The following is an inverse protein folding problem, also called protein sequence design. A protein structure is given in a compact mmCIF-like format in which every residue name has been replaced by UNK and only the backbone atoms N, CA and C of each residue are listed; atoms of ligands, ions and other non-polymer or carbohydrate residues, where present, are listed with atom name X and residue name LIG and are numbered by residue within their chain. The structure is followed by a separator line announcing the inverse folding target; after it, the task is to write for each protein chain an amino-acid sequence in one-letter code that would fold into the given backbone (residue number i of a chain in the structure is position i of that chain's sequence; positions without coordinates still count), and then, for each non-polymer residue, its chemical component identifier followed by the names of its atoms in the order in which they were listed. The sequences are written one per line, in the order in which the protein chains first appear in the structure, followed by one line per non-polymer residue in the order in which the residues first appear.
data_IF_200116723483
#
_entry.id   IF_200116723483
#
_cell.length_a   1.000
_cell.length_b   1.000
_cell.length_c   1.000
_cell.angle_alpha   90.00
_cell.angle_beta   90.00
_cell.angle_gamma   90.00
#
_symmetry.space_group_name_H-M   'P 1'
#
loop_
_entity.id
_entity.type
_entity.pdbx_description
1 polymer ?
#
# COMPACT_ATOMS: atom_id res chain seq x y z
N UNK A 1 26.16 4.75 7.08
CA UNK A 1 24.81 5.81 7.92
C UNK A 1 23.68 5.82 6.70
N UNK A 2 22.54 5.86 7.38
CA UNK A 2 21.28 5.53 6.52
C UNK A 2 20.68 6.83 6.05
N UNK A 3 19.80 6.65 5.04
CA UNK A 3 19.53 8.17 4.74
C UNK A 3 18.19 8.10 4.26
N UNK A 4 16.49 8.66 4.96
CA UNK A 4 15.75 8.20 4.20
C UNK A 4 15.54 9.40 2.98
N UNK A 5 15.54 9.42 1.32
CA UNK A 5 15.67 10.31 0.79
C UNK A 5 14.05 10.92 0.29
N UNK A 6 13.22 10.07 0.08
CA UNK A 6 11.65 10.62 -0.35
C UNK A 6 10.60 9.75 0.84
N UNK A 7 9.84 9.90 1.32
CA UNK A 7 8.58 9.04 1.65
C UNK A 7 7.37 9.38 0.55
N UNK A 8 6.36 8.64 1.17
CA UNK A 8 4.66 8.95 0.71
C UNK A 8 3.83 8.02 1.30
N UNK A 9 2.54 8.72 1.47
CA UNK A 9 1.55 8.16 2.36
C UNK A 9 0.52 8.19 1.22
N UNK A 10 -0.68 7.08 1.08
CA UNK A 10 -1.91 7.15 0.75
C UNK A 10 -2.68 6.85 1.65
N UNK A 11 -3.30 7.63 1.84
CA UNK A 11 -4.89 7.41 2.61
C UNK A 11 -6.17 7.81 2.35
N UNK A 12 -7.09 7.83 2.93
CA UNK A 12 -8.54 8.42 2.02
C UNK A 12 -8.13 9.98 2.26
N UNK A 13 -7.26 10.35 3.46
CA UNK A 13 -7.16 12.10 3.33
C UNK A 13 -6.48 12.94 2.35
N UNK A 14 -5.29 11.64 1.92
CA UNK A 14 -4.69 12.07 0.56
C UNK A 14 -3.86 11.21 -0.04
N UNK A 15 -2.94 11.66 -0.93
CA UNK A 15 -1.93 10.50 -1.99
C UNK A 15 -0.50 10.82 -1.54
N UNK A 16 -0.69 11.94 -0.85
CA UNK A 16 0.92 12.09 -0.19
C UNK A 16 1.46 12.39 1.41
N UNK A 17 2.31 12.04 1.44
CA UNK A 17 2.61 12.70 2.84
C UNK A 17 2.04 13.91 3.46
N UNK A 18 1.97 15.04 2.69
CA UNK A 18 1.89 16.34 2.66
C UNK A 18 0.98 16.73 2.67
N UNK A 19 -0.62 16.16 1.82
CA UNK A 19 -1.53 16.03 2.05
C UNK A 19 -2.48 15.20 3.36
N UNK A 20 -1.73 14.51 3.56
CA UNK A 20 -2.14 13.18 4.92
C UNK A 20 -2.25 14.36 5.56
N UNK A 21 -0.59 14.94 6.28
CA UNK A 21 0.04 15.81 7.46
C UNK A 21 -1.10 17.26 7.51
N UNK A 22 -1.21 17.81 6.37
CA UNK A 22 -2.42 18.96 6.68
C UNK A 22 -3.86 18.42 6.90
N UNK A 23 -4.04 17.43 6.54
CA UNK A 23 -5.44 16.99 6.88
C UNK A 23 -5.46 16.79 8.26
N UNK A 24 -4.96 15.59 8.53
CA UNK A 24 -4.38 15.59 10.13
C UNK A 24 -4.28 17.04 10.86
N UNK A 25 -3.45 17.63 10.87
CA UNK A 25 -3.54 19.39 11.49
C UNK A 25 -4.41 20.06 11.20
N UNK A 26 -5.57 19.80 10.43
CA UNK A 26 -6.73 20.58 10.40
C UNK A 26 -7.61 19.63 11.03
N UNK A 27 -7.36 18.85 11.65
CA UNK A 27 -8.58 17.83 12.35
C UNK A 27 -9.57 16.63 11.50
N UNK A 28 -9.13 17.07 10.19
CA UNK A 28 -10.22 15.70 9.42
C UNK A 28 -9.52 14.54 9.62
N UNK A 29 -10.60 14.03 9.90
CA UNK A 29 -10.86 11.98 10.03
C UNK A 29 -11.59 12.37 8.60
N UNK A 30 -11.04 10.73 8.08
CA UNK A 30 -11.79 9.63 7.03
C UNK A 30 -12.86 8.45 7.75
N UNK A 31 -12.67 8.58 8.98
CA UNK A 31 -13.72 7.72 9.41
C UNK A 31 -14.87 7.96 9.36
N UNK A 32 -15.64 7.30 8.87
CA UNK A 32 -17.23 7.35 8.48
C UNK A 32 -18.20 6.26 8.63
N UNK A 33 -19.43 6.75 9.06
CA UNK A 33 -20.12 5.41 9.08
C UNK A 33 -20.27 5.01 7.85
N UNK A 34 -20.44 3.77 7.79
CA UNK A 34 -21.09 2.90 6.31
C UNK A 34 -22.71 2.31 6.37
N UNK A 35 -23.18 2.01 5.58
CA UNK A 35 -24.16 0.56 5.88
C UNK A 35 -23.53 -0.52 6.09
N UNK A 36 -24.68 -1.71 6.34
CA UNK A 36 -23.57 -2.86 5.96
C UNK A 36 -23.72 -3.08 4.74
N UNK A 37 -22.71 -4.09 4.35
CA UNK A 37 -22.46 -4.72 2.76
C UNK A 37 -23.24 -5.81 2.62
N UNK A 38 -23.17 -6.51 3.80
CA UNK A 38 -24.34 -7.68 3.96
C UNK A 38 -25.14 -8.07 4.07
N UNK A 39 -26.22 -9.05 4.08
CA UNK A 39 -26.90 -9.11 4.49
C UNK A 39 -26.73 -9.58 5.64
N UNK A 40 -27.50 -9.94 7.46
CA UNK A 40 -26.95 -10.26 8.22
C UNK A 40 -26.18 -9.60 9.24
N UNK A 41 -26.15 -8.27 8.65
CA UNK A 41 -25.47 -7.37 9.72
C UNK A 41 -26.21 -6.44 10.03
N UNK A 42 -26.84 -6.31 11.51
CA UNK A 42 -27.41 -5.56 11.69
C UNK A 42 -27.52 -4.04 12.15
N UNK A 43 -26.16 -3.31 11.80
CA UNK A 43 -25.77 -2.13 11.96
C UNK A 43 -24.66 -1.74 11.10
N UNK A 44 -24.73 -0.69 10.38
CA UNK A 44 -23.80 -0.17 9.85
C UNK A 44 -22.35 -0.08 11.09
N UNK A 45 -21.32 0.33 10.16
CA UNK A 45 -19.91 0.10 10.72
C UNK A 45 -19.23 1.43 10.78
N UNK A 46 -17.98 2.02 11.20
CA UNK A 46 -17.70 3.15 11.19
C UNK A 46 -15.71 2.15 10.89
N UNK A 47 -15.33 2.99 9.34
CA UNK A 47 -14.45 2.79 8.79
C UNK A 47 -13.82 3.82 8.09
N UNK A 48 -12.86 3.56 7.41
CA UNK A 48 -11.85 4.44 6.52
C UNK A 48 -11.46 3.53 5.62
N UNK A 49 -12.36 3.94 4.24
CA UNK A 49 -12.39 3.01 3.35
C UNK A 49 -11.31 3.66 2.33
N UNK A 50 -10.25 2.78 1.33
CA UNK A 50 -10.12 3.10 0.26
C UNK A 50 -10.66 2.88 -0.95
N UNK A 51 -10.32 3.27 -1.92
CA UNK A 51 -11.53 2.90 -3.19
C UNK A 51 -10.61 2.34 -4.22
N UNK A 52 -9.32 2.69 -4.14
CA UNK A 52 -8.34 1.63 -4.96
C UNK A 52 -8.06 -0.23 -4.19
N UNK A 53 -7.88 -0.72 -5.11
CA UNK A 53 -7.38 -2.04 -5.03
C UNK A 53 -5.55 -2.19 -4.17
N UNK A 54 -5.23 -3.31 -3.39
CA UNK A 54 -4.22 -3.10 -2.55
C UNK A 54 -2.63 -2.79 -3.52
N UNK A 55 -2.72 -3.59 -4.82
CA UNK A 55 -1.51 -3.44 -5.36
C UNK A 55 -1.30 -1.99 -6.08
N UNK A 56 -2.52 -1.51 -6.96
CA UNK A 56 -2.35 0.43 -7.50
C UNK A 56 -1.80 1.01 -5.89
N UNK A 57 -2.64 0.98 -4.94
CA UNK A 57 -2.16 1.74 -3.72
C UNK A 57 -0.65 1.80 -3.33
N UNK A 58 -0.19 0.24 -3.33
CA UNK A 58 1.46 0.61 -3.32
C UNK A 58 2.45 1.01 -3.91
N UNK A 59 1.92 0.10 -5.76
CA UNK A 59 2.19 0.93 -6.73
C UNK A 59 2.29 2.37 -7.07
N UNK A 60 1.10 3.23 -6.81
CA UNK A 60 1.26 4.59 -7.10
C UNK A 60 2.01 5.02 -5.59
N UNK A 61 2.08 4.96 -4.49
CA UNK A 61 3.02 5.13 -3.48
C UNK A 61 4.34 5.20 -3.63
N UNK A 62 4.45 3.67 -4.25
CA UNK A 62 6.06 3.86 -4.42
C UNK A 62 6.99 4.25 -5.77
N UNK A 63 5.85 4.79 -6.68
CA UNK A 63 5.99 4.89 -7.73
C UNK A 63 6.22 6.95 -7.77
N UNK A 64 5.45 7.45 -6.72
CA UNK A 64 5.67 8.91 -6.15
C UNK A 64 6.57 8.76 -5.15
N UNK A 65 7.29 7.90 -4.90
CA UNK A 65 8.31 8.19 -3.56
C UNK A 65 9.51 8.38 -4.66
N UNK A 66 9.87 7.33 -5.53
CA UNK A 66 10.44 6.72 -6.39
C UNK A 66 11.28 8.56 -7.01
N UNK A 67 10.24 8.50 -7.65
CA UNK A 67 9.79 10.19 -8.37
C UNK A 67 10.43 11.40 -7.82
N UNK A 68 10.47 11.31 -6.31
CA UNK A 68 10.52 12.63 -5.13
C UNK A 68 12.33 12.54 -5.08
N UNK A 69 12.64 10.48 -4.99
CA UNK A 69 14.31 10.62 -4.87
C UNK A 69 15.02 10.64 -5.41
N UNK A 70 14.64 10.33 -6.87
CA UNK A 70 15.07 11.17 -8.05
C UNK A 70 15.96 9.61 -8.42
N UNK A 71 16.14 8.28 -7.60
CA UNK A 71 16.68 7.08 -7.86
C UNK A 71 15.84 6.39 -9.26
N UNK A 72 16.95 5.74 -9.73
CA UNK A 72 16.87 5.01 -10.94
C UNK A 72 16.04 3.25 -10.09
N UNK A 73 15.28 2.96 -10.51
CA UNK A 73 14.49 1.66 -9.91
C UNK A 73 15.10 0.18 -10.64
N UNK A 74 15.77 0.65 -11.60
CA UNK A 74 16.52 -0.38 -12.88
C UNK A 74 18.15 -0.43 -12.39
N UNK A 75 18.59 0.31 -11.24
CA UNK A 75 19.89 0.25 -10.65
C UNK A 75 19.92 -1.43 -9.87
N UNK A 76 20.71 -1.87 -10.61
CA UNK A 76 20.93 -3.58 -9.53
C UNK A 76 21.69 -3.62 -8.25
N UNK A 77 21.40 -2.29 -7.54
CA UNK A 77 21.86 -2.31 -6.22
C UNK A 77 20.22 -1.71 -5.46
N UNK A 78 19.52 -1.51 -6.40
CA UNK A 78 17.72 -1.18 -5.61
C UNK A 78 17.05 -2.44 -5.22
N UNK A 79 16.70 -2.50 -4.10
CA UNK A 79 15.63 -3.47 -3.84
C UNK A 79 14.19 -3.19 -3.24
N UNK A 80 13.29 -3.96 -4.05
CA UNK A 80 12.07 -3.22 -3.46
C UNK A 80 11.85 -4.31 -2.24
N UNK A 81 11.61 -3.58 -1.10
CA UNK A 81 10.89 -4.35 0.28
C UNK A 81 9.13 -4.16 0.42
N UNK A 82 8.28 -5.60 0.25
CA UNK A 82 6.99 -4.99 0.89
C UNK A 82 6.77 -5.64 2.23
N UNK A 83 6.41 -5.24 2.74
CA UNK A 83 6.10 -4.95 4.37
C UNK A 83 4.25 -4.96 4.08
N UNK A 84 3.81 -6.57 4.57
CA UNK A 84 2.89 -6.55 5.15
C UNK A 84 1.77 -7.61 4.96
N UNK A 85 0.93 -7.72 6.27
CA UNK A 85 0.35 -8.81 6.63
C UNK A 85 -0.58 -9.78 5.74
N UNK A 86 -1.35 -8.96 5.09
CA UNK A 86 -2.53 -9.55 4.23
C UNK A 86 -2.35 -9.54 2.86
N UNK A 87 -1.97 -8.12 2.61
CA UNK A 87 -1.82 -8.35 0.72
C UNK A 87 -2.95 -7.96 -0.04
N UNK A 88 -3.62 -8.39 -0.84
CA UNK A 88 -4.42 -8.25 -2.18
C UNK A 88 -5.73 -9.30 -1.67
N UNK A 89 -6.43 -8.91 -0.45
CA UNK A 89 -7.87 -9.56 0.02
C UNK A 89 -8.92 -9.25 -1.11
N UNK A 90 -8.70 -8.69 -0.95
CA UNK A 90 -10.09 -8.00 -2.16
C UNK A 90 -9.59 -9.14 -3.13
N UNK A 91 -9.01 -9.54 -3.66
CA UNK A 91 -8.55 -10.67 -4.70
C UNK A 91 -9.62 -12.12 -4.27
N UNK A 92 -9.61 -12.12 -3.22
CA UNK A 92 -10.23 -13.97 -2.44
C UNK A 92 -11.46 -14.11 -3.14
N UNK A 93 -11.45 -15.43 -3.78
CA UNK A 93 -13.00 -15.97 -3.71
C UNK A 93 -13.56 -15.41 -5.44
N UNK A 94 -12.39 -14.47 -6.30
CA UNK A 94 -13.15 -13.87 -7.70
C UNK A 94 -12.28 -15.27 -8.23
N UNK A 95 -13.12 -15.27 -9.93
CA UNK A 95 -12.64 -16.22 -10.74
C UNK A 95 -11.58 -16.77 -10.95
N UNK A 96 -10.59 -15.36 -11.24
CA UNK A 96 -9.22 -15.63 -11.03
C UNK A 96 -8.77 -14.99 -10.30
N UNK A 97 -8.25 -15.60 -9.74
CA UNK A 97 -7.04 -15.26 -8.19
C UNK A 97 -5.86 -15.08 -8.86
N UNK A 98 -5.65 -13.57 -9.32
CA UNK A 98 -3.90 -13.19 -9.54
C UNK A 98 -3.54 -12.37 -8.13
N UNK A 99 -2.35 -12.85 -8.38
CA UNK A 99 -1.50 -12.40 -7.38
C UNK A 99 -2.28 -12.12 -5.86
N UNK A 100 -2.61 -13.15 -5.47
CA UNK A 100 -2.95 -13.73 -4.19
C UNK A 100 -1.97 -13.67 -3.11
N UNK A 101 -0.84 -14.21 -3.55
CA UNK A 101 0.32 -14.45 -2.60
C UNK A 101 1.10 -12.77 -2.33
N UNK A 102 1.42 -12.74 -1.04
CA UNK A 102 2.35 -11.41 -1.19
C UNK A 102 3.41 -11.42 -2.20
N UNK A 103 4.07 -12.64 -2.01
CA UNK A 103 5.54 -12.99 -2.94
C UNK A 103 4.92 -12.49 -4.54
N UNK A 104 4.05 -12.52 -4.86
CA UNK A 104 3.61 -12.47 -6.57
C UNK A 104 3.11 -10.92 -6.87
N UNK A 105 2.24 -10.88 -5.80
CA UNK A 105 2.33 -9.17 -5.74
C UNK A 105 3.76 -8.15 -5.61
N UNK A 106 4.04 -8.80 -4.26
CA UNK A 106 5.27 -7.95 -4.73
C UNK A 106 6.41 -7.95 -5.96
N UNK A 107 6.38 -9.04 -6.65
CA UNK A 107 6.94 -9.20 -7.76
C UNK A 107 6.35 -8.68 -8.92
N UNK A 108 5.11 -8.79 -8.68
CA UNK A 108 4.28 -8.20 -10.22
C UNK A 108 4.50 -6.51 -9.86
N UNK A 109 4.37 -6.12 -8.53
CA UNK A 109 4.73 -4.77 -7.95
C UNK A 109 5.97 -4.41 -8.77
N UNK A 110 6.82 -4.97 -8.23
CA UNK A 110 8.85 -4.56 -9.19
C UNK A 110 8.68 -4.47 -10.08
N UNK A 111 8.14 -5.34 -11.26
CA UNK A 111 8.00 -5.74 -12.42
C UNK A 111 7.80 -4.23 -12.79
N UNK A 112 6.52 -3.84 -12.30
CA UNK A 112 5.41 -2.71 -13.06
C UNK A 112 6.84 -1.49 -12.71
N UNK A 113 7.28 -0.97 -11.83
CA UNK A 113 8.26 -0.30 -11.35
C UNK A 113 9.86 -0.37 -11.76
N UNK A 114 10.04 -1.28 -12.39
CA UNK A 114 11.38 -1.73 -13.55
C UNK A 114 12.52 -2.15 -12.74
N UNK A 115 12.00 -2.59 -11.11
CA UNK A 115 12.57 -3.08 -10.61
C UNK A 115 13.75 -4.54 -11.37
N UNK A 116 14.90 -4.18 -11.55
CA UNK A 116 15.83 -5.56 -11.67
C UNK A 116 16.18 -6.76 -10.50
N UNK A 117 15.45 -6.57 -9.49
CA UNK A 117 15.83 -7.43 -8.46
C UNK A 117 14.92 -7.89 -8.07
N UNK A 118 15.20 -9.30 -7.31
CA UNK A 118 14.01 -9.73 -6.64
C UNK A 118 13.39 -9.12 -5.62
N UNK A 119 12.00 -8.87 -5.45
CA UNK A 119 11.80 -8.23 -4.10
C UNK A 119 11.80 -9.26 -2.64
N UNK A 120 11.86 -8.69 -1.57
CA UNK A 120 11.94 -8.76 -0.39
C UNK A 120 10.25 -9.08 0.30
N UNK A 121 9.56 -9.81 0.31
CA UNK A 121 8.48 -9.65 1.34
C UNK A 121 8.67 -9.97 2.70
N UNK A 122 8.09 -9.02 3.11
CA UNK A 122 8.54 -9.28 5.06
C UNK A 122 6.78 -9.25 5.39
N UNK A 123 7.07 -10.58 6.25
CA UNK A 123 5.13 -10.89 6.52
C UNK A 123 5.46 -11.14 8.13
N UNK A 124 5.29 -10.24 9.41
CA UNK A 124 5.49 -10.42 10.64
C UNK A 124 4.37 -10.11 11.27
N UNK A 125 3.07 -10.34 10.81
CA UNK A 125 1.94 -10.32 11.42
C UNK A 125 1.70 -8.46 12.05
N UNK A 126 1.44 -7.79 13.01
CA UNK A 126 1.65 -6.56 13.39
C UNK A 126 3.00 -5.71 13.80
N UNK A 127 3.94 -6.54 13.38
CA UNK A 127 5.44 -5.70 13.35
C UNK A 127 6.02 -5.94 12.13
N UNK A 128 5.52 -5.81 11.34
CA UNK A 128 5.75 -6.46 9.10
C UNK A 128 6.83 -5.24 9.18
N UNK A 129 5.99 -3.74 9.61
CA UNK A 129 6.57 -2.18 8.81
C UNK A 129 8.07 -2.18 10.10
N UNK A 130 8.17 -2.83 10.91
CA UNK A 130 9.49 -2.93 11.63
C UNK A 130 10.73 -4.13 12.06
N UNK A 131 10.27 -4.98 11.05
CA UNK A 131 10.87 -5.97 10.85
C UNK A 131 11.71 -5.77 10.07
#
# INVERSE_FOLDING_TARGET
MVYVLADNIISPLGTTSEENYQAVKAGNSAIRRYAPMTDGVPEGFMASLMSSDFEELVFSSVNKALRASGLDATDKRMVFILSSTKGAVEELGKTEEHNLYLGETAQHIATRLGFRTRPIVVCNACISGSA
#
